data_IF_187424436842
#
_entry.id   IF_187424436842
#
_cell.length_a   1.000
_cell.length_b   1.000
_cell.length_c   1.000
_cell.angle_alpha   90.00
_cell.angle_beta   90.00
_cell.angle_gamma   90.00
#
_symmetry.space_group_name_H-M   'P 1'
#
loop_
_entity.id
_entity.type
_entity.pdbx_description
1 polymer ?
#
# COMPACT_ATOMS: atom_id res chain seq x y z
N UNK A 1 8.76 16.09 -3.23
CA UNK A 1 7.83 14.40 -2.94
C UNK A 1 7.81 13.34 -3.32
N UNK A 2 9.41 12.68 -3.24
CA UNK A 2 9.70 11.42 -3.36
C UNK A 2 9.89 10.80 -2.40
N UNK A 3 9.87 11.51 -0.91
CA UNK A 3 9.64 10.55 0.42
C UNK A 3 8.86 9.75 0.81
N UNK A 4 7.77 9.65 0.34
CA UNK A 4 6.43 8.75 0.86
C UNK A 4 5.94 7.53 0.01
N UNK A 5 6.51 6.90 -0.76
CA UNK A 5 6.61 6.13 -1.28
C UNK A 5 7.02 4.98 -0.75
N UNK A 6 8.20 5.07 0.33
CA UNK A 6 8.83 3.93 0.86
C UNK A 6 8.46 3.38 2.21
N UNK A 7 7.29 4.08 2.91
CA UNK A 7 6.89 3.93 4.18
C UNK A 7 6.14 2.53 4.29
N UNK A 8 5.59 2.12 3.50
CA UNK A 8 4.91 1.25 3.30
C UNK A 8 5.45 -0.38 3.59
N UNK A 9 6.73 -0.84 2.63
CA UNK A 9 7.43 -1.66 3.01
C UNK A 9 7.90 -1.92 3.80
N UNK A 10 8.01 -1.33 5.28
CA UNK A 10 8.93 -1.47 6.19
C UNK A 10 8.23 -2.14 7.44
N UNK A 11 6.40 -1.96 6.80
CA UNK A 11 5.63 -2.59 7.96
C UNK A 11 5.36 -4.06 8.20
N UNK A 12 5.90 -4.29 6.72
CA UNK A 12 5.31 -5.85 6.36
C UNK A 12 6.82 -6.98 7.34
N UNK A 13 7.68 -6.37 7.53
CA UNK A 13 9.10 -7.55 7.70
C UNK A 13 8.53 -8.25 8.99
N UNK A 14 8.16 -6.53 9.97
CA UNK A 14 7.73 -7.98 11.63
C UNK A 14 6.59 -8.79 11.18
N UNK A 15 6.40 -9.23 10.38
CA UNK A 15 5.43 -10.24 10.14
C UNK A 15 5.29 -11.66 11.57
N UNK A 16 6.78 -11.84 11.77
CA UNK A 16 6.22 -12.56 13.33
C UNK A 16 5.71 -11.89 14.66
N UNK A 17 5.30 -10.86 14.46
CA UNK A 17 4.68 -10.38 15.42
C UNK A 17 3.27 -10.10 15.26
N UNK A 18 2.74 -10.10 14.11
CA UNK A 18 1.44 -9.73 13.21
C UNK A 18 0.44 -11.54 13.39
N UNK A 19 0.74 -12.43 13.80
CA UNK A 19 -0.30 -13.53 13.68
C UNK A 19 -1.55 -13.67 13.97
N UNK A 20 -1.47 -12.55 15.00
CA UNK A 20 -2.80 -12.38 15.50
C UNK A 20 -3.69 -11.01 15.22
N UNK A 21 -2.55 -10.54 14.00
CA UNK A 21 -3.59 -8.87 13.75
C UNK A 21 -5.01 -8.92 12.99
N UNK A 22 -5.50 -8.82 13.72
CA UNK A 22 -7.46 -9.19 13.54
C UNK A 22 -7.23 -8.38 11.60
N UNK A 23 -8.00 -9.55 10.84
CA UNK A 23 -8.69 -9.65 9.66
C UNK A 23 -8.32 -8.08 9.09
N UNK A 24 -7.25 -7.17 8.04
CA UNK A 24 -7.34 -6.12 7.74
C UNK A 24 -8.84 -5.30 7.82
N UNK A 25 -9.54 -4.59 8.64
CA UNK A 25 -10.79 -4.08 7.43
C UNK A 25 -10.53 -3.31 6.58
N UNK A 26 -11.07 -3.48 5.39
CA UNK A 26 -10.59 -2.58 4.04
C UNK A 26 -11.32 -1.38 4.34
N UNK A 27 -10.46 -0.33 4.35
CA UNK A 27 -10.92 1.74 4.24
C UNK A 27 -12.39 1.55 3.00
N UNK A 28 -13.47 2.29 3.56
CA UNK A 28 -14.63 2.14 3.25
C UNK A 28 -15.25 3.43 3.00
N UNK A 29 -15.91 3.57 1.63
CA UNK A 29 -16.88 4.04 1.48
C UNK A 29 -18.17 3.99 1.72
N UNK A 30 -19.18 4.81 2.32
CA UNK A 30 -20.63 4.31 2.30
C UNK A 30 -21.25 5.92 1.12
N UNK A 31 -22.08 5.53 0.62
CA UNK A 31 -22.46 6.71 0.27
C UNK A 31 -24.49 6.52 -0.01
N UNK A 32 -25.03 6.47 0.70
CA UNK A 32 -26.55 6.71 0.45
C UNK A 32 -27.21 7.92 -0.45
N UNK A 33 -28.09 7.90 -1.44
CA UNK A 33 -27.88 8.47 -2.54
C UNK A 33 -29.44 8.07 -3.49
N UNK A 34 -30.06 9.06 -3.67
CA UNK A 34 -31.27 9.07 -4.06
C UNK A 34 -31.70 10.28 -5.34
N UNK A 35 -32.15 9.12 -6.72
CA UNK A 35 -32.17 9.69 -8.03
C UNK A 35 -32.87 11.10 -8.19
N UNK A 36 -33.39 11.44 -7.77
CA UNK A 36 -34.35 12.74 -8.00
C UNK A 36 -33.43 14.25 -6.76
N UNK A 37 -32.24 13.50 -6.04
CA UNK A 37 -31.91 14.86 -5.64
C UNK A 37 -30.17 14.84 -6.78
N UNK A 38 -30.09 15.59 -7.01
CA UNK A 38 -28.98 16.26 -8.07
C UNK A 38 -27.60 16.37 -7.41
N UNK A 39 -27.54 16.81 -6.11
CA UNK A 39 -26.63 16.90 -4.97
C UNK A 39 -25.93 15.45 -4.86
N UNK A 40 -26.70 14.31 -4.36
CA UNK A 40 -26.64 13.24 -4.01
C UNK A 40 -25.88 12.58 -5.09
N UNK A 41 -26.66 12.98 -6.54
CA UNK A 41 -25.75 11.94 -7.43
C UNK A 41 -24.18 12.72 -7.87
N UNK A 42 -24.10 14.19 -7.62
CA UNK A 42 -22.49 14.94 -7.44
C UNK A 42 -22.01 14.16 -7.22
N UNK A 43 -22.38 14.17 -5.76
CA UNK A 43 -21.55 13.40 -4.15
C UNK A 43 -21.19 11.92 -4.79
N UNK A 44 -22.11 11.12 -4.56
CA UNK A 44 -21.52 9.99 -5.52
C UNK A 44 -20.67 9.70 -6.66
N UNK A 45 -20.94 10.71 -7.97
CA UNK A 45 -19.86 10.86 -8.84
C UNK A 45 -18.67 10.78 -8.60
N UNK A 46 -18.29 11.93 -7.97
CA UNK A 46 -17.18 12.78 -7.37
C UNK A 46 -16.41 11.69 -6.22
N UNK A 47 -17.15 10.96 -5.49
CA UNK A 47 -16.31 10.26 -4.63
C UNK A 47 -16.09 8.53 -5.49
N UNK A 48 -16.74 8.53 -6.34
CA UNK A 48 -16.58 6.97 -7.19
C UNK A 48 -15.30 7.20 -8.11
N UNK A 49 -15.04 8.71 -8.60
CA UNK A 49 -13.84 9.33 -9.40
C UNK A 49 -12.59 9.12 -7.93
N UNK A 50 -13.01 9.37 -6.98
CA UNK A 50 -11.30 9.96 -6.11
C UNK A 50 -11.22 8.44 -5.57
N UNK A 51 -12.45 7.74 -5.45
CA UNK A 51 -12.15 6.28 -5.18
C UNK A 51 -11.45 5.61 -6.17
N UNK A 52 -12.09 5.65 -7.41
CA UNK A 52 -10.86 4.67 -8.25
C UNK A 52 -9.40 5.61 -8.51
N UNK A 53 -9.55 7.09 -8.35
CA UNK A 53 -8.02 7.52 -8.58
C UNK A 53 -6.90 6.59 -7.51
N UNK A 54 -7.73 6.72 -6.21
CA UNK A 54 -6.86 5.92 -5.66
C UNK A 54 -6.56 4.40 -5.50
N UNK A 55 -7.55 3.54 -5.89
CA UNK A 55 -7.87 2.17 -6.37
C UNK A 55 -6.81 1.84 -7.25
N UNK A 56 -6.71 2.86 -8.55
CA UNK A 56 -5.42 2.85 -9.40
C UNK A 56 -4.26 2.76 -9.13
N UNK A 57 -3.78 3.86 -8.17
CA UNK A 57 -2.97 3.67 -7.20
C UNK A 57 -2.57 2.67 -6.32
N UNK A 58 -3.66 1.90 -6.20
CA UNK A 58 -3.55 0.42 -5.51
C UNK A 58 -3.63 0.36 -4.32
N UNK A 59 -4.46 1.26 -3.20
CA UNK A 59 -5.14 1.35 -2.50
C UNK A 59 -6.38 0.38 -2.38
N UNK A 60 -6.57 -0.32 -1.44
CA UNK A 60 -7.50 -1.51 -1.26
C UNK A 60 -8.72 -0.74 -0.57
N UNK A 61 -9.63 -0.20 -1.30
CA UNK A 61 -10.81 0.51 -0.82
C UNK A 61 -12.12 0.04 -1.06
N UNK A 62 -13.02 0.03 -0.25
CA UNK A 62 -14.49 -0.90 -0.51
C UNK A 62 -14.96 0.67 -0.81
N UNK A 63 -15.91 0.63 -1.51
CA UNK A 63 -17.19 1.77 -1.81
C UNK A 63 -19.00 1.06 -1.82
N UNK A 64 -19.64 1.49 -1.46
CA UNK A 64 -20.72 0.93 -1.31
C UNK A 64 -22.13 2.22 -1.53
N UNK A 65 -22.53 1.91 -2.47
CA UNK A 65 -23.42 3.30 -3.05
C UNK A 65 -24.91 2.25 -2.56
N UNK A 66 -26.05 3.19 -1.73
CA UNK A 66 -27.18 2.96 -1.48
C UNK A 66 -28.60 3.83 -2.38
N UNK A 67 -29.20 3.33 -2.60
CA UNK A 67 -30.18 3.83 -3.33
C UNK A 67 -31.10 4.19 -2.12
N UNK A 68 -31.68 5.21 -1.77
CA UNK A 68 -32.74 5.47 -1.18
C UNK A 68 -34.03 6.52 -2.10
N UNK A 69 -34.98 6.11 -1.37
CA UNK A 69 -36.54 6.88 -1.85
C UNK A 69 -36.29 8.01 -1.22
N UNK A 70 -35.82 8.54 -0.25
CA UNK A 70 -35.82 9.74 0.80
C UNK A 70 -35.14 10.20 1.41
N UNK A 71 -35.26 10.93 2.06
CA UNK A 71 -34.10 10.97 2.82
C UNK A 71 -33.88 12.11 3.55
N UNK A 72 -32.55 12.46 4.11
CA UNK A 72 -31.48 13.17 4.25
C UNK A 72 -30.29 12.72 3.61
N UNK A 73 -30.23 12.94 2.54
CA UNK A 73 -29.55 12.82 0.99
C UNK A 73 -28.38 13.42 0.22
N UNK A 74 -27.16 13.48 0.73
CA UNK A 74 -26.13 12.57 0.53
C UNK A 74 -25.92 12.36 1.73
N UNK A 75 -25.89 10.81 2.22
CA UNK A 75 -25.23 10.51 3.94
C UNK A 75 -24.09 9.76 3.49
N UNK A 76 -22.72 10.10 3.85
CA UNK A 76 -21.99 9.61 3.25
C UNK A 76 -21.11 9.18 4.87
N UNK A 77 -20.54 7.73 4.47
CA UNK A 77 -19.66 7.70 5.73
C UNK A 77 -17.97 6.99 5.38
N UNK A 78 -17.19 6.93 5.59
CA UNK A 78 -15.79 6.71 5.58
C UNK A 78 -15.21 6.42 7.18
N UNK A 79 -15.01 5.43 6.49
CA UNK A 79 -14.76 4.04 7.32
C UNK A 79 -13.15 3.69 6.97
N UNK A 80 -12.34 3.73 8.59
CA UNK A 80 -10.80 3.43 7.81
C UNK A 80 -10.17 2.02 8.24
N UNK A 81 -9.03 1.27 7.98
CA UNK A 81 -8.71 0.27 7.82
C UNK A 81 -8.78 -0.09 9.22
N UNK A 82 -8.66 0.81 10.15
CA UNK A 82 -9.13 -0.07 11.37
C UNK A 82 -10.60 -0.28 12.10
N UNK A 83 -11.17 0.08 11.17
CA UNK A 83 -13.13 0.10 11.47
C UNK A 83 -13.59 1.07 12.09
N UNK A 84 -12.71 1.91 12.29
CA UNK A 84 -13.21 3.07 13.23
C UNK A 84 -13.72 4.49 11.75
N UNK A 85 -15.02 4.98 12.14
CA UNK A 85 -15.63 5.96 11.12
C UNK A 85 -14.38 7.55 11.11
N UNK A 86 -14.57 7.64 10.61
CA UNK A 86 -13.79 8.66 10.07
C UNK A 86 -14.24 10.08 9.64
N UNK A 87 -15.55 9.83 9.48
CA UNK A 87 -16.18 10.70 8.49
C UNK A 87 -17.60 10.27 8.62
N UNK A 88 -18.36 10.79 9.43
CA UNK A 88 -20.23 11.22 8.88
C UNK A 88 -20.74 12.29 8.64
N UNK A 89 -21.33 12.67 7.10
CA UNK A 89 -22.12 13.81 7.43
C UNK A 89 -22.34 13.75 5.83
N UNK A 90 -22.95 15.12 4.70
CA UNK A 90 -23.10 15.27 3.34
C UNK A 90 -22.07 15.61 2.84
N UNK A 91 -21.08 16.18 3.11
CA UNK A 91 -20.19 17.15 2.16
C UNK A 91 -18.90 16.52 1.58
N UNK A 92 -19.26 16.40 -0.11
CA UNK A 92 -18.64 15.40 -0.65
C UNK A 92 -16.70 15.76 -0.10
N UNK A 93 -16.60 17.12 -0.38
CA UNK A 93 -15.37 17.43 -0.20
C UNK A 93 -14.41 17.04 1.26
N UNK A 94 -15.61 17.42 2.14
CA UNK A 94 -15.00 16.98 3.67
C UNK A 94 -14.69 15.50 3.66
N UNK A 95 -15.53 14.85 3.40
CA UNK A 95 -15.49 13.12 3.06
C UNK A 95 -14.40 12.77 2.02
N UNK A 96 -14.01 13.30 1.06
CA UNK A 96 -12.99 13.02 0.39
C UNK A 96 -11.30 13.62 1.17
N UNK A 97 -11.22 14.43 2.06
CA UNK A 97 -10.50 15.15 2.78
C UNK A 97 -10.35 14.31 3.64
N UNK A 98 -11.15 13.54 4.95
CA UNK A 98 -10.81 12.51 5.54
C UNK A 98 -10.81 10.71 5.10
N UNK A 99 -10.96 10.61 4.10
CA UNK A 99 -10.76 9.38 2.74
C UNK A 99 -8.88 9.54 2.46
N UNK A 100 -8.57 11.06 2.32
CA UNK A 100 -7.26 11.25 1.88
C UNK A 100 -6.42 11.02 3.05
N UNK A 101 -6.86 11.12 4.14
CA UNK A 101 -6.33 11.60 5.79
C UNK A 101 -5.88 10.13 6.22
N UNK A 102 -7.22 8.99 6.07
CA UNK A 102 -7.31 7.69 5.79
C UNK A 102 -6.23 7.34 5.02
N UNK A 103 -6.16 7.10 4.08
CA UNK A 103 -5.20 6.92 3.41
C UNK A 103 -3.70 6.69 3.41
N UNK A 104 -3.73 8.28 4.02
CA UNK A 104 -2.13 9.01 4.13
C UNK A 104 -1.74 7.78 5.65
N UNK A 105 -2.40 7.38 6.30
CA UNK A 105 -2.14 6.79 7.30
C UNK A 105 -2.07 4.78 6.88
N UNK A 106 -2.67 4.49 5.96
CA UNK A 106 -2.66 3.34 5.33
C UNK A 106 -0.84 3.16 4.94
N UNK A 107 -0.38 1.65 5.03
CA UNK A 107 0.76 1.31 4.19
C UNK A 107 0.57 1.91 2.76
N UNK A 108 1.13 2.59 2.25
CA UNK A 108 1.54 2.66 0.87
C UNK A 108 1.57 1.03 0.20
N UNK A 109 0.61 1.41 -0.58
CA UNK A 109 0.54 -0.15 -1.30
C UNK A 109 2.22 -0.09 -2.01
N UNK A 110 2.84 -1.34 -1.45
CA UNK A 110 3.84 -1.98 -2.46
C UNK A 110 3.52 -1.75 -3.86
N UNK A 111 4.54 -1.42 -4.60
CA UNK A 111 4.41 -0.66 -5.78
C UNK A 111 4.26 -2.37 -6.73
N UNK A 112 3.48 -2.93 -6.59
CA UNK A 112 3.13 -4.58 -7.23
C UNK A 112 1.78 -3.58 -7.61
N UNK A 113 1.56 -2.69 -7.78
CA UNK A 113 0.51 -2.01 -8.68
C UNK A 113 0.12 -2.53 -10.05
N UNK A 114 -0.04 -3.30 -10.68
CA UNK A 114 -0.08 -3.96 -11.61
C UNK A 114 -0.85 -3.28 -12.94
N UNK A 115 -1.81 -2.63 -12.48
CA UNK A 115 -2.77 -1.72 -13.65
C UNK A 115 -3.66 -2.60 -13.89
N UNK A 116 -3.41 -3.94 -13.75
CA UNK A 116 -4.09 -5.01 -14.27
C UNK A 116 -5.15 -5.63 -13.20
N UNK A 117 -6.25 -6.34 -13.48
CA UNK A 117 -7.00 -6.81 -12.45
C UNK A 117 -6.58 -8.15 -12.78
N UNK A 118 -6.05 -8.47 -11.42
CA UNK A 118 -5.44 -10.06 -11.18
C UNK A 118 -7.01 -10.79 -10.82
N UNK A 119 -6.78 -11.83 -11.75
CA UNK A 119 -7.71 -12.97 -11.95
C UNK A 119 -7.32 -14.23 -11.39
N UNK A 120 -6.45 -14.38 -12.62
CA UNK A 120 -5.79 -15.70 -12.01
C UNK A 120 -4.79 -15.79 -10.51
N UNK A 121 -4.32 -14.75 -10.43
CA UNK A 121 -3.25 -14.23 -9.13
C UNK A 121 -3.50 -13.15 -7.94
N UNK A 122 -4.93 -13.52 -8.06
CA UNK A 122 -5.76 -12.82 -7.22
C UNK A 122 -4.55 -12.97 -5.87
N UNK A 123 -4.22 -12.17 -5.12
CA UNK A 123 -3.56 -11.73 -3.45
C UNK A 123 -2.40 -11.83 -3.81
N UNK A 124 -1.67 -11.94 -4.98
CA UNK A 124 0.12 -11.59 -5.28
C UNK A 124 0.25 -10.41 -4.75
N UNK A 125 -0.39 -9.24 -4.91
CA UNK A 125 -0.15 -8.29 -4.25
C UNK A 125 -0.20 -7.82 -2.85
N UNK A 126 -1.04 -8.38 -2.32
CA UNK A 126 -1.22 -8.29 -0.58
C UNK A 126 -0.29 -9.54 -0.16
N UNK A 127 0.45 -10.22 -0.95
CA UNK A 127 1.53 -11.20 -0.47
C UNK A 127 2.84 -10.46 -0.23
N UNK A 128 3.09 -10.28 -1.45
CA UNK A 128 4.20 -8.80 -1.19
C UNK A 128 4.45 -7.82 -0.80
N UNK A 129 3.00 -7.12 0.00
CA UNK A 129 3.09 -5.73 0.48
C UNK A 129 3.18 -6.31 1.81
N UNK A 130 2.65 -7.63 2.06
CA UNK A 130 3.13 -8.65 3.37
C UNK A 130 4.11 -9.16 3.62
N UNK A 131 5.43 -8.78 2.86
CA UNK A 131 6.68 -9.12 3.20
C UNK A 131 6.15 -10.64 2.83
N UNK A 132 5.25 -11.23 2.41
CA UNK A 132 5.50 -13.06 2.52
C UNK A 132 5.77 -13.65 1.36
N UNK A 133 6.20 -12.71 0.54
CA UNK A 133 6.37 -12.86 -1.61
C UNK A 133 7.78 -12.27 -1.53
N UNK A 134 9.04 -13.14 -1.97
CA UNK A 134 10.09 -12.81 -2.28
C UNK A 134 10.42 -12.72 -3.79
N UNK A 135 11.52 -11.56 -3.87
CA UNK A 135 10.80 -10.68 -5.30
C UNK A 135 12.28 -11.84 -6.40
N UNK A 136 12.23 -13.06 -6.09
CA UNK A 136 13.37 -13.55 -6.70
C UNK A 136 13.19 -15.22 -6.46
N UNK A 137 13.89 -16.33 -7.29
CA UNK A 137 13.87 -17.76 -7.02
C UNK A 137 12.72 -18.50 -7.62
N UNK A 138 12.00 -19.11 -6.39
CA UNK A 138 10.96 -20.35 -6.72
C UNK A 138 9.78 -19.33 -6.62
N UNK A 139 9.72 -18.03 -5.69
CA UNK A 139 8.34 -17.91 -5.26
C UNK A 139 8.17 -16.75 -6.91
N UNK A 140 8.99 -16.53 -8.09
CA UNK A 140 8.29 -16.16 -9.15
C UNK A 140 7.96 -17.31 -10.01
N UNK A 141 8.01 -18.51 -9.88
CA UNK A 141 8.20 -19.56 -10.68
C UNK A 141 6.79 -19.90 -11.23
N UNK A 142 5.45 -19.36 -10.75
CA UNK A 142 4.10 -19.70 -10.83
C UNK A 142 4.33 -18.35 -12.65
N UNK A 143 4.87 -17.52 -12.15
CA UNK A 143 4.42 -15.88 -13.23
C UNK A 143 5.36 -16.36 -14.04
N UNK A 144 6.47 -17.03 -14.19
CA UNK A 144 7.40 -17.46 -15.25
C UNK A 144 6.73 -18.54 -16.12
N UNK A 145 5.85 -19.56 -15.08
CA UNK A 145 5.23 -20.56 -15.64
C UNK A 145 4.41 -19.68 -16.78
N UNK A 146 3.33 -18.98 -16.30
CA UNK A 146 2.14 -18.53 -16.57
C UNK A 146 2.82 -17.47 -18.01
N UNK A 147 3.67 -16.80 -17.64
CA UNK A 147 4.58 -15.99 -19.40
C UNK A 147 3.92 -17.45 -20.40
N UNK A 148 3.89 -18.48 -20.51
CA UNK A 148 3.95 -18.84 -21.60
C UNK A 148 2.04 -20.09 -21.62
N UNK A 149 1.50 -19.23 -21.22
CA UNK A 149 0.25 -19.75 -20.56
C UNK A 149 -0.81 -19.41 -22.15
N UNK A 150 -1.73 -19.96 -22.58
CA UNK A 150 -2.22 -19.81 -23.98
C UNK A 150 -3.97 -19.42 -23.53
N UNK A 151 -4.15 -19.34 -22.24
CA UNK A 151 -5.31 -18.65 -21.30
C UNK A 151 -5.07 -17.21 -21.67
N UNK A 152 -6.36 -16.44 -22.09
CA UNK A 152 -6.54 -15.36 -22.10
C UNK A 152 -6.00 -14.45 -20.69
N UNK A 153 -5.54 -13.25 -20.94
CA UNK A 153 -5.06 -12.78 -19.53
C UNK A 153 -4.17 -13.07 -18.37
N UNK A 154 -3.72 -14.40 -18.32
CA UNK A 154 -2.87 -15.23 -17.71
C UNK A 154 -1.29 -14.56 -17.73
N UNK A 155 -0.96 -14.62 -19.13
CA UNK A 155 0.19 -14.49 -18.98
C UNK A 155 0.58 -12.53 -19.00
N UNK A 156 -0.54 -11.89 -19.57
CA UNK A 156 -0.67 -10.37 -19.07
C UNK A 156 -0.21 -10.18 -17.79
N UNK A 157 -1.21 -10.76 -16.85
CA UNK A 157 -1.31 -10.46 -14.98
C UNK A 157 0.32 -11.50 -14.97
N UNK A 158 0.44 -12.49 -15.55
CA UNK A 158 2.01 -12.53 -14.37
C UNK A 158 2.97 -11.56 -15.11
N UNK A 159 3.08 -11.51 -16.58
CA UNK A 159 4.08 -10.38 -17.05
C UNK A 159 4.20 -9.10 -16.10
N UNK A 160 2.43 -8.47 -15.76
CA UNK A 160 2.38 -7.03 -14.82
C UNK A 160 2.86 -7.13 -13.64
N UNK A 161 2.72 -8.93 -12.88
CA UNK A 161 3.58 -8.74 -11.48
C UNK A 161 4.91 -9.00 -11.57
N UNK A 162 5.45 -9.13 -12.46
CA UNK A 162 6.81 -9.66 -12.60
C UNK A 162 7.31 -7.92 -13.06
N UNK A 163 6.94 -7.50 -14.04
CA UNK A 163 7.08 -5.58 -14.46
C UNK A 163 7.03 -4.90 -13.11
N UNK A 164 6.19 -5.25 -12.17
CA UNK A 164 5.80 -4.49 -11.14
C UNK A 164 6.85 -4.87 -10.10
N UNK A 165 7.16 -6.19 -9.71
CA UNK A 165 8.26 -6.50 -8.67
C UNK A 165 9.93 -6.11 -9.21
N UNK A 166 9.92 -5.97 -10.39
CA UNK A 166 11.47 -5.11 -10.76
C UNK A 166 11.54 -3.94 -10.57
N UNK A 167 9.95 -3.18 -11.07
CA UNK A 167 10.10 -1.33 -10.77
C UNK A 167 10.27 -1.56 -9.31
N UNK A 168 9.62 -2.11 -8.72
CA UNK A 168 9.54 -1.67 -6.89
C UNK A 168 11.55 -2.41 -6.35
N UNK A 169 12.02 -3.14 -6.82
CA UNK A 169 13.11 -3.38 -6.45
C UNK A 169 14.08 -2.10 -6.88
N UNK A 170 13.88 -2.05 -7.96
CA UNK A 170 15.09 -0.51 -8.65
C UNK A 170 14.42 0.45 -7.79
N UNK A 171 13.56 0.79 -7.80
CA UNK A 171 12.71 2.04 -6.96
C UNK A 171 13.61 2.02 -5.40
N UNK A 172 13.28 1.07 -4.62
CA UNK A 172 13.93 0.47 -3.60
C UNK A 172 15.28 0.67 -3.47
N UNK A 173 15.98 0.44 -4.26
CA UNK A 173 17.85 0.61 -4.62
C UNK A 173 17.70 1.90 -4.48
N UNK A 174 17.20 2.69 -5.67
CA UNK A 174 17.44 4.19 -5.84
C UNK A 174 17.23 4.85 -4.63
N UNK A 175 16.04 4.52 -3.86
CA UNK A 175 15.83 4.87 -2.07
C UNK A 175 17.03 4.79 -0.88
N UNK A 176 17.63 3.85 -0.99
CA UNK A 176 18.15 2.85 -0.21
C UNK A 176 19.50 4.01 -0.67
N UNK A 177 20.20 3.98 -2.19
CA UNK A 177 21.36 4.52 -2.36
C UNK A 177 21.13 6.38 -1.77
N UNK A 178 19.79 6.82 -2.13
CA UNK A 178 19.88 7.63 -1.88
C UNK A 178 20.34 8.39 -0.39
N UNK A 179 19.28 7.54 0.68
CA UNK A 179 19.65 7.75 1.76
C UNK A 179 21.07 7.69 2.25
N UNK A 180 21.50 6.70 1.97
CA UNK A 180 22.68 6.35 2.23
C UNK A 180 23.51 7.67 1.82
N UNK A 181 23.51 8.20 1.19
CA UNK A 181 24.22 9.79 0.70
C UNK A 181 23.85 10.94 1.90
N UNK A 182 22.90 10.36 2.19
CA UNK A 182 22.28 11.54 2.99
C UNK A 182 23.20 11.55 4.63
N UNK A 183 23.56 12.27 5.91
CA UNK A 183 24.13 12.23 7.33
C UNK A 183 22.91 12.67 8.08
N UNK A 184 21.96 12.45 7.95
CA UNK A 184 20.54 13.01 8.46
C UNK A 184 20.09 11.53 9.32
N UNK A 185 19.86 11.58 10.49
CA UNK A 185 19.25 10.70 11.26
C UNK A 185 17.86 9.99 10.50
N UNK A 186 17.02 10.33 9.86
CA UNK A 186 15.91 10.39 9.31
C UNK A 186 16.26 9.32 8.44
N UNK A 187 17.44 9.59 7.37
CA UNK A 187 17.82 9.19 6.35
C UNK A 187 18.72 7.83 6.95
N UNK A 188 19.28 8.02 7.57
CA UNK A 188 19.99 6.56 8.11
C UNK A 188 18.83 5.33 8.78
N UNK A 189 17.80 6.30 9.33
CA UNK A 189 16.71 5.19 9.74
C UNK A 189 15.81 4.62 8.43
N UNK A 190 15.71 5.39 7.81
CA UNK A 190 14.76 4.66 6.44
C UNK A 190 15.76 4.02 5.73
N UNK A 191 17.26 3.95 5.47
CA UNK A 191 17.92 3.40 4.90
C UNK A 191 18.26 1.71 5.75
N UNK A 192 18.18 1.70 6.96
CA UNK A 192 18.41 0.28 7.14
C UNK A 192 17.59 -0.11 7.35
N UNK A 193 15.23 0.47 7.62
CA UNK A 193 14.52 -0.41 7.15
C UNK A 193 14.73 -1.11 5.95
N UNK A 194 14.84 0.06 4.86
CA UNK A 194 15.05 -0.31 3.81
C UNK A 194 15.81 -1.54 2.93
N UNK A 195 16.93 -1.47 3.61
CA UNK A 195 18.41 -2.64 3.55
C UNK A 195 17.63 -3.96 3.96
N UNK A 196 16.76 -3.92 5.04
CA UNK A 196 16.36 -5.20 5.57
C UNK A 196 15.37 -5.69 4.72
N UNK A 197 14.41 -4.17 4.39
CA UNK A 197 13.33 -5.17 3.47
C UNK A 197 14.18 -5.65 2.27
N UNK A 198 15.39 -5.05 1.72
CA UNK A 198 15.26 -5.69 0.69
C UNK A 198 16.32 -6.76 0.48
N UNK A 199 16.65 -7.37 1.50
CA UNK A 199 17.80 -8.52 2.34
C UNK A 199 16.56 -9.50 2.38
N UNK A 200 15.24 -9.06 2.65
CA UNK A 200 14.24 -9.70 3.25
C UNK A 200 13.53 -10.38 1.37
N UNK A 201 13.56 -9.54 0.55
CA UNK A 201 12.77 -10.05 -1.08
C UNK A 201 14.05 -10.51 -1.82
N UNK A 202 15.08 -10.13 -1.73
CA UNK A 202 16.11 -10.21 -2.61
C UNK A 202 17.52 -10.73 -2.12
N UNK A 203 17.08 -11.77 -1.29
CA UNK A 203 18.24 -12.33 -0.63
C UNK A 203 19.73 -12.62 -1.68
N UNK A 204 19.21 -13.14 -2.67
CA UNK A 204 20.90 -13.36 -3.65
C UNK A 204 21.59 -12.21 -3.98
N UNK A 205 21.07 -11.18 -3.91
CA UNK A 205 21.83 -9.97 -4.03
C UNK A 205 21.69 -9.05 -2.65
N UNK A 206 21.39 -9.45 -1.49
CA UNK A 206 21.58 -8.68 -0.38
C UNK A 206 22.91 -8.58 0.24
N UNK A 207 23.65 -9.31 -0.36
CA UNK A 207 25.54 -8.97 0.12
C UNK A 207 25.86 -7.16 -0.83
N UNK A 208 25.48 -6.66 -1.44
CA UNK A 208 25.80 -5.75 -1.88
C UNK A 208 25.66 -4.40 -0.71
N UNK A 209 24.31 -4.75 0.20
CA UNK A 209 24.48 -3.90 1.34
C UNK A 209 24.64 -4.35 2.66
N UNK A 210 25.75 -5.72 2.68
CA UNK A 210 26.09 -5.81 3.86
C UNK A 210 26.43 -4.73 4.77
N UNK A 211 27.65 -4.41 4.12
CA UNK A 211 28.33 -3.04 5.14
C UNK A 211 27.38 -2.39 5.25
N UNK A 212 27.34 -1.24 4.27
CA UNK A 212 25.94 -0.45 4.91
C UNK A 212 25.09 -0.50 6.20
N UNK A 213 24.50 -2.28 5.86
CA UNK A 213 23.74 -2.69 7.24
C UNK A 213 24.11 -3.19 8.54
N UNK A 214 25.25 -3.36 8.38
CA UNK A 214 25.95 -3.61 9.85
C UNK A 214 26.28 -2.61 10.31
N UNK A 215 26.88 -1.35 9.79
CA UNK A 215 27.21 0.08 9.93
C UNK A 215 25.70 0.62 10.63
N UNK A 216 24.62 0.57 10.15
CA UNK A 216 23.43 0.81 10.48
C UNK A 216 22.98 0.70 11.52
N UNK A 217 23.06 -1.03 11.36
CA UNK A 217 22.56 -1.88 12.29
C UNK A 217 23.46 -2.12 13.55
N UNK A 218 24.52 -0.77 14.06
CA UNK A 218 25.37 -1.07 14.86
C UNK A 218 24.96 0.61 15.36
N UNK A 219 24.56 1.11 14.49
CA UNK A 219 23.84 2.85 15.49
C UNK A 219 23.05 2.90 15.69
N UNK A 220 22.93 3.54 17.21
CA UNK A 220 21.58 3.97 17.91
C UNK A 220 20.96 4.70 17.42
N UNK A 221 21.01 5.83 16.50
CA UNK A 221 20.77 6.77 15.72
C UNK A 221 19.43 6.23 14.59
N UNK A 222 20.11 5.28 13.51
CA UNK A 222 19.35 4.58 12.84
C UNK A 222 18.77 3.37 13.52
N UNK A 223 18.51 3.30 14.53
CA UNK A 223 17.67 2.00 15.25
C UNK A 223 16.72 2.75 15.96
N UNK A 224 17.17 3.31 16.74
CA UNK A 224 15.71 4.85 17.00
C UNK A 224 15.27 5.46 16.18
N UNK A 225 15.55 6.01 14.87
CA UNK A 225 14.83 6.02 13.98
C UNK A 225 13.70 5.37 12.84
N UNK A 226 14.49 4.19 12.71
CA UNK A 226 13.79 3.05 12.23
C UNK A 226 12.54 2.93 13.27
N UNK A 227 12.88 2.80 14.47
CA UNK A 227 11.77 2.14 15.22
C UNK A 227 10.69 3.34 15.66
N UNK A 228 10.98 4.74 15.54
CA UNK A 228 10.14 5.58 15.43
C UNK A 228 9.26 5.76 14.19
N UNK A 229 10.10 4.97 12.64
CA UNK A 229 9.06 4.75 11.32
C UNK A 229 8.53 3.79 11.52
N UNK A 230 8.14 2.84 12.48
CA UNK A 230 7.47 1.79 12.33
C UNK A 230 6.53 1.63 13.43
N UNK A 231 6.56 2.75 14.48
CA UNK A 231 5.28 2.89 15.40
C UNK A 231 4.27 3.55 14.72
N UNK A 232 3.16 2.78 15.03
CA UNK A 232 1.90 3.87 14.65
C UNK A 232 2.06 4.86 15.03
N UNK A 233 1.66 5.85 14.51
CA UNK A 233 1.59 7.58 14.84
C UNK A 233 0.22 7.04 15.85
N UNK A 234 0.46 7.25 17.04
CA UNK A 234 -0.76 7.66 17.81
C UNK A 234 -1.12 8.91 17.78
N UNK A 235 -2.55 8.88 17.05
CA UNK A 235 -2.95 10.04 17.09
C UNK A 235 -3.45 11.10 17.92
N UNK A 236 -3.19 11.94 18.11
CA UNK A 236 -3.90 13.05 18.88
C UNK A 236 -4.90 13.42 18.80
#
# INVERSE_FOLDING_TARGET
>A
MKKYIILACACTLFAGAFADAPARRKLTVTVDWAKGNEESRIALAFLKKTVLGYRDAGYVIAMKATLRDGGNVPEIHVTDASGKEVYAGSDKNDAAVALTEAIMNMPVPGQMITGVELKKFRGADKRYIMGKMKGEGAALAPFKTALKSKKPGEAEEAQAILDSIERAKKNLEEDIEACLAEDSKDAKGEALRDIRWFRATWPSEAKKYDEPFKRLAADPEAKAAEAALLKPKKRR
#
